data_IF_366906792662
#
_entry.id   IF_366906792662
#
_cell.length_a   1.000
_cell.length_b   1.000
_cell.length_c   1.000
_cell.angle_alpha   90.00
_cell.angle_beta   90.00
_cell.angle_gamma   90.00
#
_symmetry.space_group_name_H-M   'P 1'
#
loop_
_entity.id
_entity.type
_entity.pdbx_description
1 polymer ?
#
# COMPACT_ATOMS: atom_id res chain seq x y z
N UNK A 1 -13.70 -8.31 0.04
CA UNK A 1 -15.21 -8.64 -0.85
C UNK A 1 -15.65 -7.74 -0.51
N UNK A 2 -17.10 -7.30 -1.23
CA UNK A 2 -18.32 -6.69 -0.40
C UNK A 2 -19.22 -7.78 -0.49
N UNK A 3 -19.44 -7.87 1.20
CA UNK A 3 -20.33 -8.73 1.67
C UNK A 3 -21.20 -7.93 1.60
N UNK A 4 -22.43 -8.47 0.68
CA UNK A 4 -23.84 -8.09 0.40
C UNK A 4 -24.56 -8.31 1.73
N UNK A 5 -24.96 -7.45 2.28
CA UNK A 5 -26.01 -7.10 3.47
C UNK A 5 -26.79 -8.39 3.48
N UNK A 6 -27.21 -8.73 4.79
CA UNK A 6 -28.01 -10.08 4.98
C UNK A 6 -29.47 -9.15 4.76
N UNK A 7 -29.74 -9.34 3.73
CA UNK A 7 -31.00 -8.66 3.02
C UNK A 7 -32.50 -9.05 3.40
N UNK A 8 -33.01 -8.99 4.64
CA UNK A 8 -34.61 -9.03 5.07
C UNK A 8 -35.30 -7.89 4.17
N UNK A 9 -36.55 -8.62 3.68
CA UNK A 9 -37.54 -7.55 2.88
C UNK A 9 -37.87 -6.30 3.69
N UNK A 10 -38.05 -5.40 3.48
CA UNK A 10 -38.51 -3.99 4.23
C UNK A 10 -39.85 -2.87 2.98
N UNK A 11 -40.63 -2.79 3.69
CA UNK A 11 -41.66 -1.89 3.07
C UNK A 11 -41.18 -0.91 2.80
N UNK A 12 -41.68 0.05 1.79
CA UNK A 12 -41.74 1.82 1.69
C UNK A 12 -43.51 2.43 1.61
N UNK A 13 -43.38 3.01 2.60
CA UNK A 13 -44.63 3.71 2.43
C UNK A 13 -44.57 4.38 1.47
N UNK A 14 -45.98 5.36 0.40
CA UNK A 14 -45.83 5.87 -0.30
C UNK A 14 -45.43 7.32 0.21
N UNK A 15 -44.79 8.32 -0.96
CA UNK A 15 -44.02 9.15 -0.45
C UNK A 15 -42.53 9.58 0.71
N UNK A 16 -42.27 8.05 1.27
CA UNK A 16 -41.41 7.89 2.20
C UNK A 16 -39.66 7.35 1.53
N UNK A 17 -39.13 7.49 2.21
CA UNK A 17 -37.50 6.63 2.03
C UNK A 17 -37.00 5.75 2.75
N UNK A 18 -36.34 4.91 2.40
CA UNK A 18 -35.66 3.83 3.62
C UNK A 18 -33.78 3.96 3.07
N UNK A 19 -33.09 4.38 4.40
CA UNK A 19 -31.59 3.88 3.78
C UNK A 19 -31.27 2.49 4.45
N UNK A 20 -30.36 2.47 3.29
CA UNK A 20 -29.57 1.07 3.07
C UNK A 20 -27.91 1.21 3.39
N UNK A 21 -27.45 0.41 4.35
CA UNK A 21 -26.37 1.04 4.73
C UNK A 21 -25.33 -0.03 4.47
N UNK A 22 -24.33 -0.05 3.25
CA UNK A 22 -23.49 -0.75 2.73
C UNK A 22 -22.48 -0.77 3.05
N UNK A 23 -21.49 -1.84 3.46
CA UNK A 23 -20.20 -1.98 4.11
C UNK A 23 -19.57 -2.84 3.06
N UNK A 24 -18.30 -1.59 2.85
CA UNK A 24 -17.14 -1.97 1.84
C UNK A 24 -16.02 -2.70 2.65
N UNK A 25 -15.78 -3.93 2.48
CA UNK A 25 -14.44 -4.60 3.44
C UNK A 25 -13.58 -5.12 2.64
N UNK A 26 -12.64 -4.30 1.61
CA UNK A 26 -11.81 -4.81 0.55
C UNK A 26 -10.74 -5.82 1.48
N UNK A 27 -10.38 -6.71 0.47
CA UNK A 27 -9.04 -8.03 1.16
C UNK A 27 -8.25 -7.87 0.16
N UNK A 28 -8.09 -6.86 -0.78
CA UNK A 28 -6.75 -7.26 -1.75
C UNK A 28 -7.07 -5.67 -2.48
N UNK A 29 -5.95 -4.52 -3.05
CA UNK A 29 -5.43 -4.09 -3.45
C UNK A 29 -6.21 -3.56 -4.93
N UNK A 30 -6.52 -2.35 -5.28
CA UNK A 30 -7.30 -2.11 -6.36
C UNK A 30 -8.83 -1.73 -6.86
N UNK A 31 -8.83 -1.49 -7.62
CA UNK A 31 -10.50 -1.09 -7.92
C UNK A 31 -11.75 -2.64 -8.05
N UNK A 32 -12.36 -2.48 -7.45
CA UNK A 32 -13.53 -3.42 -6.79
C UNK A 32 -14.68 -3.00 -7.27
N UNK A 33 -15.48 -3.84 -8.27
CA UNK A 33 -16.80 -3.34 -8.76
C UNK A 33 -17.70 -4.50 -7.85
N UNK A 34 -18.82 -4.03 -7.59
CA UNK A 34 -20.07 -4.96 -7.45
C UNK A 34 -20.93 -4.31 -8.45
N UNK A 35 -22.34 -5.37 -7.87
CA UNK A 35 -23.65 -5.02 -8.13
C UNK A 35 -24.70 -5.47 -7.23
N UNK A 36 -25.48 -4.43 -6.80
CA UNK A 36 -26.53 -4.20 -6.13
C UNK A 36 -27.77 -4.17 -6.85
N UNK A 37 -28.69 -5.05 -6.34
CA UNK A 37 -29.96 -5.14 -7.31
C UNK A 37 -31.10 -5.40 -6.49
N UNK A 38 -31.63 -4.77 -6.17
CA UNK A 38 -32.58 -3.90 -5.62
C UNK A 38 -33.86 -4.36 -6.48
N UNK A 39 -34.50 -5.52 -5.82
CA UNK A 39 -35.79 -6.35 -6.26
C UNK A 39 -37.42 -5.34 -6.14
N UNK A 40 -38.01 -5.01 -6.62
CA UNK A 40 -39.13 -3.92 -6.05
C UNK A 40 -40.63 -4.82 -6.67
N UNK A 41 -41.44 -5.01 -6.05
CA UNK A 41 -42.69 -5.36 -6.17
C UNK A 41 -44.11 -4.54 -6.81
N UNK A 42 -43.37 -3.07 -7.55
CA UNK A 42 -44.21 -1.98 -7.75
C UNK A 42 -44.88 -2.52 -9.52
N UNK A 43 -45.86 -2.38 -9.74
CA UNK A 43 -46.50 -2.73 -10.91
C UNK A 43 -46.21 -1.65 -11.78
N UNK A 44 -45.59 -0.26 -12.16
CA UNK A 44 -45.42 0.14 -13.01
C UNK A 44 -43.97 0.53 -13.54
N UNK A 45 -42.73 -0.42 -13.38
CA UNK A 45 -41.44 -0.47 -13.77
C UNK A 45 -40.72 -1.31 -13.63
N UNK A 46 -39.72 -1.14 -13.81
CA UNK A 46 -38.52 -2.64 -13.75
C UNK A 46 -38.54 -3.31 -12.56
N UNK A 47 -38.75 -4.65 -12.30
CA UNK A 47 -38.90 -5.31 -10.95
C UNK A 47 -37.27 -5.18 -10.55
N UNK A 48 -36.43 -4.61 -11.13
CA UNK A 48 -35.05 -4.63 -10.39
C UNK A 48 -34.37 -3.75 -10.65
N UNK A 49 -33.91 -2.94 -9.73
CA UNK A 49 -33.19 -1.82 -9.79
C UNK A 49 -31.84 -2.06 -9.73
N UNK A 50 -30.68 -1.90 -10.90
CA UNK A 50 -29.04 -2.46 -10.71
C UNK A 50 -28.25 -0.86 -10.26
N UNK A 51 -27.81 -1.05 -9.40
CA UNK A 51 -26.69 -0.04 -8.85
C UNK A 51 -25.42 -0.64 -9.13
N UNK A 52 -24.20 0.09 -9.73
CA UNK A 52 -23.17 -0.38 -9.71
C UNK A 52 -22.18 0.52 -8.81
N UNK A 53 -21.74 -0.43 -8.03
CA UNK A 53 -20.96 -0.15 -7.00
C UNK A 53 -19.43 -0.12 -7.02
N UNK A 54 -18.74 1.35 -7.08
CA UNK A 54 -17.17 0.87 -6.85
C UNK A 54 -16.66 1.63 -5.86
N UNK A 55 -15.37 0.80 -5.73
CA UNK A 55 -14.80 1.20 -4.34
C UNK A 55 -13.12 0.63 -4.79
N UNK A 56 -12.25 1.72 -3.72
CA UNK A 56 -11.22 1.06 -4.28
C UNK A 56 -10.69 0.11 -2.94
N UNK A 57 -9.52 -1.39 -2.93
CA UNK A 57 -9.35 -1.54 -2.00
C UNK A 57 -7.92 -1.23 -1.58
N UNK A 58 -7.90 -0.36 -0.61
CA UNK A 58 -6.84 -0.02 0.41
C UNK A 58 -5.83 -0.99 1.18
N UNK A 59 -4.69 -1.07 1.10
CA UNK A 59 -4.29 -1.49 2.50
C UNK A 59 -4.07 -0.39 3.46
N UNK A 60 -4.43 0.02 4.17
CA UNK A 60 -3.89 0.87 5.41
C UNK A 60 -2.75 0.04 6.11
N UNK A 61 -1.62 -0.41 5.38
CA UNK A 61 0.04 -0.51 6.28
C UNK A 61 0.06 1.14 6.65
N UNK A 62 0.56 1.11 8.14
CA UNK A 62 1.63 2.59 8.42
C UNK A 62 2.66 2.65 6.95
N UNK A 63 2.65 3.91 6.70
CA UNK A 63 3.75 4.75 5.64
C UNK A 63 3.04 4.80 4.04
N UNK A 64 1.94 5.21 3.84
CA UNK A 64 1.49 5.34 2.06
C UNK A 64 2.01 6.78 1.46
N UNK A 65 3.55 6.46 1.14
CA UNK A 65 3.47 7.53 -0.43
C UNK A 65 4.67 6.09 -1.37
N UNK A 66 5.43 5.63 0.16
CA UNK A 66 6.88 4.43 -0.71
C UNK A 66 5.45 2.78 -1.32
N UNK A 67 4.39 2.95 -0.76
CA UNK A 67 3.55 1.59 -0.49
C UNK A 67 3.28 1.63 -2.11
N UNK A 68 3.27 2.55 -3.39
CA UNK A 68 2.66 2.21 -4.21
C UNK A 68 4.39 2.72 -5.28
N UNK A 69 5.70 2.15 -4.55
CA UNK A 69 6.97 2.29 -5.17
C UNK A 69 7.65 0.95 -4.84
N UNK A 70 7.91 -0.11 -5.98
CA UNK A 70 8.83 -1.14 -6.06
C UNK A 70 9.96 -0.37 -5.91
N UNK A 71 10.53 -0.53 -4.36
CA UNK A 71 12.11 -0.66 -4.07
C UNK A 71 12.87 -1.87 -3.88
N UNK A 72 13.88 -2.19 -4.73
CA UNK A 72 14.58 -3.34 -5.44
C UNK A 72 16.10 -2.87 -4.56
N UNK A 73 16.62 -4.21 -3.39
CA UNK A 73 17.81 -3.93 -3.00
C UNK A 73 18.63 -5.12 -3.26
N UNK A 74 19.29 -4.84 -3.94
CA UNK A 74 20.85 -6.21 -3.96
C UNK A 74 21.79 -5.55 -4.30
N UNK A 75 22.96 -6.61 -4.69
CA UNK A 75 22.40 -8.04 -4.37
C UNK A 75 22.73 -8.44 -2.45
N UNK A 76 21.65 -9.45 -1.99
CA UNK A 76 21.13 -9.47 -0.52
C UNK A 76 21.31 -10.85 -0.70
N UNK A 77 22.16 -11.44 0.14
CA UNK A 77 23.28 -11.15 0.55
C UNK A 77 24.46 -10.75 0.02
N UNK A 78 25.42 -9.61 0.30
CA UNK A 78 26.46 -9.03 0.07
C UNK A 78 27.58 -8.59 0.96
N UNK A 79 28.97 -8.37 0.39
CA UNK A 79 30.11 -8.70 1.57
C UNK A 79 30.75 -7.27 1.26
N UNK A 80 29.90 -6.42 0.22
CA UNK A 80 31.03 -5.34 -0.07
C UNK A 80 29.89 -3.77 -0.38
N UNK A 81 28.78 -4.07 -1.57
CA UNK A 81 28.76 -3.32 -1.87
C UNK A 81 26.69 -3.65 -2.11
N UNK A 82 25.87 -2.54 -1.78
CA UNK A 82 24.63 -2.76 -1.95
C UNK A 82 24.19 -1.59 -2.95
N UNK A 83 23.20 -2.07 -3.55
CA UNK A 83 22.11 -1.14 -4.76
C UNK A 83 21.00 -1.33 -4.22
N UNK A 84 20.29 0.06 -4.43
CA UNK A 84 19.25 0.44 -4.22
C UNK A 84 18.44 1.22 -5.08
N UNK A 85 17.18 0.97 -6.22
CA UNK A 85 16.72 0.99 -7.57
C UNK A 85 15.32 1.36 -6.88
N UNK A 86 14.66 2.44 -7.55
CA UNK A 86 12.78 2.44 -7.36
C UNK A 86 12.16 2.23 -8.61
N UNK A 87 10.96 2.10 -8.64
CA UNK A 87 10.42 1.90 -9.75
C UNK A 87 9.84 3.55 -10.70
N UNK A 88 9.86 4.27 -9.61
CA UNK A 88 8.91 6.09 -9.40
C UNK A 88 9.61 6.95 -8.86
N UNK A 89 9.53 7.97 -9.16
CA UNK A 89 10.43 9.21 -8.94
C UNK A 89 10.27 9.49 -7.26
N UNK A 90 11.26 9.83 -6.62
CA UNK A 90 10.75 9.68 -5.23
C UNK A 90 11.27 11.22 -5.16
N UNK A 91 10.31 12.59 -5.63
CA UNK A 91 11.01 14.01 -5.57
C UNK A 91 10.51 14.56 -4.24
N UNK A 92 10.80 13.85 -3.03
CA UNK A 92 10.87 14.52 -1.46
C UNK A 92 12.22 13.87 -1.24
N UNK A 93 13.09 14.74 0.04
CA UNK A 93 14.11 14.14 0.92
C UNK A 93 13.67 13.12 1.54
N UNK A 94 14.55 12.34 0.76
CA UNK A 94 14.76 10.94 1.37
C UNK A 94 16.17 10.39 2.14
N UNK A 95 15.83 10.34 3.82
CA UNK A 95 16.85 9.76 4.23
C UNK A 95 17.12 8.11 3.90
N UNK A 96 18.52 7.81 4.00
CA UNK A 96 18.48 6.91 4.04
C UNK A 96 19.91 6.64 5.15
N UNK A 97 18.91 4.86 5.87
CA UNK A 97 19.53 4.25 6.93
C UNK A 97 19.87 2.82 7.39
N UNK A 98 21.22 2.95 7.81
CA UNK A 98 21.27 1.32 7.98
C UNK A 98 21.86 1.33 9.77
N UNK A 99 20.55 0.09 10.31
CA UNK A 99 20.76 -0.05 11.70
C UNK A 99 21.40 -1.32 11.83
N UNK A 100 22.24 -1.99 12.70
CA UNK A 100 22.58 -3.28 13.15
C UNK A 100 21.69 -3.97 14.09
N UNK A 101 21.57 -5.22 14.71
CA UNK A 101 20.72 -5.90 14.90
C UNK A 101 20.45 -5.51 16.33
N UNK A 102 21.23 -4.67 16.92
CA UNK A 102 20.70 -3.94 18.40
C UNK A 102 20.31 -2.85 17.78
N UNK A 103 20.00 -2.33 16.97
CA UNK A 103 19.37 -0.80 16.38
C UNK A 103 20.34 0.07 16.54
N UNK A 104 21.74 -0.31 16.31
CA UNK A 104 23.01 0.69 16.57
C UNK A 104 22.94 1.72 14.81
N UNK A 105 22.59 2.95 14.76
CA UNK A 105 22.88 3.81 13.23
C UNK A 105 24.43 3.57 12.78
N UNK A 106 24.43 2.82 11.61
CA UNK A 106 25.96 2.48 11.13
C UNK A 106 25.77 3.13 9.67
N UNK A 107 24.99 3.71 9.00
CA UNK A 107 25.11 4.48 8.05
C UNK A 107 24.04 5.59 7.76
N UNK A 108 24.02 6.63 7.31
CA UNK A 108 22.58 7.91 7.56
C UNK A 108 23.44 8.78 6.32
N UNK A 109 22.73 8.94 5.21
CA UNK A 109 22.19 9.79 4.31
C UNK A 109 21.52 10.23 3.61
N UNK A 110 21.12 11.69 2.81
CA UNK A 110 19.85 12.18 2.26
C UNK A 110 20.30 12.68 1.04
N UNK A 111 19.34 12.25 0.35
CA UNK A 111 18.87 13.01 -0.98
C UNK A 111 17.78 13.84 -1.32
N UNK A 112 17.86 14.90 -1.92
CA UNK A 112 16.64 15.95 -2.13
C UNK A 112 15.62 14.67 -2.89
N UNK A 113 16.35 13.99 -3.75
CA UNK A 113 15.37 13.25 -4.72
C UNK A 113 15.97 12.08 -5.17
N UNK A 114 15.34 11.07 -5.93
CA UNK A 114 15.57 9.72 -6.15
C UNK A 114 15.00 9.41 -7.47
N UNK A 115 15.30 9.53 -8.42
CA UNK A 115 14.72 9.49 -9.53
C UNK A 115 14.21 7.99 -10.10
N UNK A 116 13.20 7.92 -10.59
CA UNK A 116 13.14 6.29 -11.19
C UNK A 116 14.12 5.14 -12.22
N UNK A 117 14.97 4.20 -11.56
CA UNK A 117 15.82 3.72 -11.91
C UNK A 117 17.09 4.40 -12.03
N UNK A 118 17.26 5.02 -10.61
CA UNK A 118 18.48 5.65 -10.48
C UNK A 118 19.26 4.40 -9.75
N UNK A 119 20.30 3.80 -9.40
CA UNK A 119 21.13 3.52 -8.92
C UNK A 119 21.86 4.01 -7.63
N UNK A 120 21.68 3.72 -7.23
CA UNK A 120 22.17 4.05 -5.45
C UNK A 120 22.85 3.06 -4.63
N UNK A 121 24.46 3.32 -5.02
CA UNK A 121 25.71 2.36 -4.65
C UNK A 121 25.91 2.78 -3.01
N UNK A 122 25.98 1.96 -2.16
CA UNK A 122 26.01 2.46 -0.69
C UNK A 122 27.72 1.00 -0.60
N UNK A 123 28.38 1.62 0.28
CA UNK A 123 29.70 0.68 0.75
C UNK A 123 29.28 0.38 1.85
N UNK A 124 29.50 -1.22 1.86
CA UNK A 124 28.90 -2.13 3.22
C UNK A 124 30.40 -3.04 3.60
N UNK A 125 31.55 -2.68 2.87
CA UNK A 125 32.49 -3.89 3.26
C UNK A 125 33.20 -3.67 4.21
N UNK A 126 32.87 -2.23 5.15
CA UNK A 126 33.54 -2.25 6.52
C UNK A 126 32.55 -2.83 7.40
N UNK A 127 31.52 -3.24 7.44
CA UNK A 127 30.11 -3.98 8.10
C UNK A 127 30.92 -5.21 7.80
N UNK A 128 30.67 -5.54 9.59
CA UNK A 128 30.48 -6.59 10.26
C UNK A 128 29.43 -8.20 9.58
N UNK A 129 30.29 -9.30 9.40
CA UNK A 129 28.78 -10.23 8.70
C UNK A 129 27.19 -10.69 9.99
N UNK A 130 26.69 -10.19 9.53
CA UNK A 130 25.32 -9.81 10.26
C UNK A 130 24.12 -9.30 9.70
N UNK A 131 22.78 -9.45 10.55
CA UNK A 131 21.86 -9.30 9.67
C UNK A 131 21.57 -7.49 10.12
N UNK A 132 21.22 -7.15 9.10
CA UNK A 132 21.37 -5.12 9.33
C UNK A 132 19.81 -4.27 9.07
N UNK A 133 19.41 -3.71 9.35
CA UNK A 133 17.80 -3.29 8.96
C UNK A 133 18.33 -1.95 8.21
N UNK A 134 17.58 -1.67 7.04
CA UNK A 134 17.91 -0.66 5.82
C UNK A 134 16.84 0.40 5.58
N UNK A 135 16.49 1.02 5.95
CA UNK A 135 15.14 1.94 5.71
C UNK A 135 15.17 3.20 4.88
N UNK A 136 14.60 3.81 4.11
CA UNK A 136 13.89 4.55 3.10
C UNK A 136 13.20 5.39 3.76
N UNK A 137 13.21 7.17 4.25
CA UNK A 137 12.06 7.50 5.15
C UNK A 137 12.03 8.77 4.09
N UNK A 138 11.29 8.99 3.44
CA UNK A 138 10.25 10.66 2.99
C UNK A 138 9.67 11.12 4.14
N UNK A 139 9.03 12.05 4.51
CA UNK A 139 8.40 13.09 4.66
C UNK A 139 6.91 12.46 5.67
N UNK A 140 6.52 11.45 4.98
CA UNK A 140 5.42 10.80 5.24
C UNK A 140 5.46 9.33 5.58
N UNK A 141 6.33 8.88 5.30
CA UNK A 141 6.25 7.67 5.47
C UNK A 141 7.85 6.70 5.34
N UNK A 142 8.40 5.84 5.42
CA UNK A 142 9.22 4.59 5.64
C UNK A 142 9.33 3.50 4.70
N UNK A 143 10.00 3.14 4.28
CA UNK A 143 10.38 1.66 3.62
C UNK A 143 11.13 0.90 4.71
N UNK A 144 11.28 -0.58 4.81
CA UNK A 144 12.00 -0.82 5.95
C UNK A 144 11.97 -2.37 5.02
N UNK A 145 13.69 -2.83 5.12
CA UNK A 145 14.12 -4.03 4.47
C UNK A 145 15.42 -4.83 5.18
N UNK A 146 15.25 -5.55 5.75
CA UNK A 146 16.49 -6.53 6.27
C UNK A 146 17.30 -7.00 5.39
N UNK A 147 18.51 -6.82 5.30
CA UNK A 147 20.10 -6.73 4.51
C UNK A 147 20.65 -7.56 5.09
N UNK A 148 21.55 -8.66 4.42
CA UNK A 148 22.58 -9.76 5.18
C UNK A 148 23.87 -9.78 4.67
N UNK A 149 24.88 -9.27 5.40
CA UNK A 149 26.35 -9.27 5.26
C UNK A 149 26.98 -10.41 5.46
N UNK A 150 27.98 -11.10 4.49
CA UNK A 150 28.67 -11.92 4.50
C UNK A 150 30.21 -11.97 4.01
#
# INVERSE_FOLDING_TARGET
>A
SIVSPVITAFDVAAGTSQEVLIRFIPTSIGGKTATLAIHNNSDNGSPVKTIILEGQGRIVGINDILANTMITVYPNPTSAKLFIETDTDLNEKIVISIYDNTGQLLYLDSMDEILADDLIEIDVSDFTYGIYILQLKDSKSIFTKEIIIN
#
